data_IF_977218741141
#
_entry.id   IF_977218741141
#
_cell.length_a   1.000
_cell.length_b   1.000
_cell.length_c   1.000
_cell.angle_alpha   90.00
_cell.angle_beta   90.00
_cell.angle_gamma   90.00
#
_symmetry.space_group_name_H-M   'P 1'
#
loop_
_entity.id
_entity.type
_entity.pdbx_description
1 polymer ?
#
# COMPACT_ATOMS: atom_id res chain seq x y z
N UNK A 1 15.21 -6.04 -17.10
CA UNK A 1 15.81 -5.70 -16.39
C UNK A 1 14.85 -5.29 -15.00
N UNK A 2 14.69 -6.04 -13.89
CA UNK A 2 13.82 -5.80 -13.05
C UNK A 2 14.83 -4.67 -12.32
N UNK A 3 13.87 -3.61 -12.03
CA UNK A 3 14.45 -2.13 -10.91
C UNK A 3 14.13 -2.79 -9.85
N UNK A 4 15.09 -2.59 -8.38
CA UNK A 4 15.17 -2.52 -7.72
C UNK A 4 14.74 -1.34 -6.66
N UNK A 5 13.07 -0.91 -6.33
CA UNK A 5 12.78 -0.16 -5.88
C UNK A 5 12.81 -0.06 -4.04
N UNK A 6 12.59 1.46 -3.46
CA UNK A 6 13.28 1.38 -2.48
C UNK A 6 11.77 2.40 -1.50
N UNK A 7 11.48 1.50 -0.41
CA UNK A 7 10.49 2.37 0.52
C UNK A 7 11.17 2.46 2.01
N UNK A 8 10.63 3.52 2.59
CA UNK A 8 11.18 3.88 4.06
C UNK A 8 10.14 4.61 4.76
N UNK A 9 10.21 4.77 6.06
CA UNK A 9 9.36 5.72 7.01
C UNK A 9 10.33 6.98 7.01
N UNK A 10 9.18 7.92 7.31
CA UNK A 10 9.28 9.36 8.00
C UNK A 10 10.63 9.78 8.48
N UNK A 11 10.90 8.82 9.30
CA UNK A 11 11.87 8.75 10.30
C UNK A 11 13.43 8.44 10.12
N UNK A 12 13.16 7.29 9.13
CA UNK A 12 14.19 6.15 8.44
C UNK A 12 14.55 4.83 9.15
N UNK A 13 13.64 4.68 10.29
CA UNK A 13 13.97 3.84 11.48
C UNK A 13 13.65 2.33 10.58
N UNK A 14 12.62 2.53 9.65
CA UNK A 14 11.63 1.23 8.91
C UNK A 14 11.98 1.57 7.55
N UNK A 15 12.23 0.61 6.65
CA UNK A 15 13.07 0.76 5.22
C UNK A 15 12.82 -1.02 4.70
N UNK A 16 12.33 -0.94 3.63
CA UNK A 16 12.66 -2.06 2.48
C UNK A 16 13.06 -1.96 0.91
N UNK A 17 13.61 -2.60 0.39
CA UNK A 17 14.12 -2.70 -1.01
C UNK A 17 13.38 -4.30 -1.39
N UNK A 18 12.40 -3.74 -1.93
CA UNK A 18 11.67 -4.83 -3.08
C UNK A 18 12.16 -5.40 -4.59
N UNK A 19 12.50 -6.80 -5.11
CA UNK A 19 12.87 -6.64 -6.46
C UNK A 19 12.09 -6.32 -7.60
N UNK A 20 10.65 -6.13 -7.54
CA UNK A 20 9.77 -6.14 -8.37
C UNK A 20 8.72 -5.56 -7.59
N UNK A 21 7.58 -4.66 -8.37
CA UNK A 21 6.45 -4.45 -7.98
C UNK A 21 5.43 -4.55 -9.00
N UNK A 22 4.42 -4.90 -8.20
CA UNK A 22 3.13 -4.39 -9.45
C UNK A 22 2.73 -2.73 -9.34
N UNK A 23 1.52 -2.29 -10.46
CA UNK A 23 1.08 -1.25 -10.29
C UNK A 23 -0.15 -1.14 -9.62
N UNK A 24 -0.43 0.25 -8.99
CA UNK A 24 -0.94 1.03 -7.71
C UNK A 24 -2.24 0.54 -7.95
N UNK A 25 -3.15 0.65 -6.83
CA UNK A 25 -4.21 0.69 -6.95
C UNK A 25 -4.86 1.73 -5.49
N UNK A 26 -5.53 2.93 -6.02
CA UNK A 26 -5.90 3.87 -4.94
C UNK A 26 -6.86 3.48 -4.32
N UNK A 27 -7.35 3.24 -3.07
CA UNK A 27 -8.65 3.04 -2.62
C UNK A 27 -9.16 3.99 -1.95
N UNK A 28 -10.17 4.02 -1.90
CA UNK A 28 -10.99 5.62 -1.35
C UNK A 28 -12.23 5.07 -0.35
N UNK A 29 -11.93 3.75 0.24
CA UNK A 29 -12.62 3.49 1.53
C UNK A 29 -12.33 4.19 2.56
N UNK A 30 -13.07 4.36 3.96
CA UNK A 30 -12.80 4.92 5.15
C UNK A 30 -11.85 4.23 5.53
N UNK A 31 -11.68 3.33 5.73
CA UNK A 31 -10.18 2.58 6.49
C UNK A 31 -9.08 3.36 6.09
N UNK A 32 -8.91 2.83 4.34
CA UNK A 32 -7.61 3.43 3.98
C UNK A 32 -7.57 4.75 3.90
N UNK A 33 -8.34 5.51 4.14
CA UNK A 33 -8.36 6.90 4.14
C UNK A 33 -7.69 7.30 5.12
N UNK A 34 -8.15 7.02 6.35
CA UNK A 34 -7.71 6.93 8.21
C UNK A 34 -6.17 6.30 7.89
N UNK A 35 -6.08 5.12 7.31
CA UNK A 35 -4.91 4.59 8.02
C UNK A 35 -3.45 5.53 6.65
N UNK A 36 -3.78 5.68 6.14
CA UNK A 36 -3.01 6.57 5.30
C UNK A 36 -2.49 7.78 5.59
N UNK A 37 -3.91 8.12 6.47
CA UNK A 37 -4.04 10.00 6.69
C UNK A 37 -4.23 10.79 5.47
N UNK A 38 -4.79 10.54 4.56
CA UNK A 38 -5.53 11.53 3.37
C UNK A 38 -6.57 11.34 2.73
N UNK A 39 -6.92 11.33 1.32
CA UNK A 39 -8.14 11.54 0.43
C UNK A 39 -8.12 9.84 0.72
N UNK A 40 -6.93 9.49 0.12
CA UNK A 40 -7.14 7.69 -0.41
C UNK A 40 -5.93 7.35 -0.05
N UNK A 41 -5.61 6.14 0.14
CA UNK A 41 -4.55 5.00 0.37
C UNK A 41 -4.01 4.71 -1.06
N UNK A 42 -2.97 4.35 -1.43
CA UNK A 42 -1.85 3.88 -2.42
C UNK A 42 -1.45 2.76 -2.49
N UNK A 43 -2.05 1.36 -2.83
CA UNK A 43 -1.38 0.24 -2.65
C UNK A 43 -0.65 -0.47 -3.78
N UNK A 44 0.37 -1.45 -3.74
CA UNK A 44 1.14 -2.34 -4.70
C UNK A 44 1.15 -3.59 -4.29
N UNK A 45 1.32 -4.73 -5.03
CA UNK A 45 1.57 -5.74 -4.44
C UNK A 45 3.52 -6.33 -4.92
N UNK A 46 3.78 -6.73 -3.67
CA UNK A 46 5.13 -7.70 -3.88
C UNK A 46 5.64 -8.85 -3.90
N UNK A 47 6.17 -9.81 -4.14
CA UNK A 47 6.27 -11.22 -3.50
C UNK A 47 7.20 -11.19 -1.97
N UNK A 48 6.70 -11.87 -1.11
CA UNK A 48 6.88 -11.37 -0.04
C UNK A 48 8.70 -11.74 0.16
N UNK A 49 8.67 -12.84 -0.86
CA UNK A 49 10.21 -13.30 -0.64
C UNK A 49 11.20 -12.96 -1.00
N UNK A 50 10.70 -11.61 -2.21
CA UNK A 50 11.59 -10.49 -2.93
C UNK A 50 11.95 -9.08 -2.02
N UNK A 51 11.26 -8.67 -0.72
CA UNK A 51 11.13 -7.67 -0.02
C UNK A 51 12.23 -8.28 0.78
N UNK A 52 13.32 -7.17 1.00
CA UNK A 52 13.94 -6.84 2.34
C UNK A 52 13.83 -6.07 3.01
N UNK A 53 14.26 -6.37 4.56
CA UNK A 53 13.60 -5.33 5.36
C UNK A 53 14.63 -4.73 6.23
N UNK A 54 14.60 -3.90 6.66
CA UNK A 54 15.27 -3.44 7.49
C UNK A 54 14.86 -2.26 8.97
N UNK A 55 15.04 -2.80 10.33
CA UNK A 55 14.42 -2.59 11.04
C UNK A 55 12.69 -2.84 11.47
N UNK A 56 12.64 -4.00 10.79
CA UNK A 56 10.88 -4.44 10.14
C UNK A 56 10.42 -4.83 11.89
N UNK A 57 11.33 -4.99 12.77
CA UNK A 57 10.68 -5.15 14.43
C UNK A 57 10.45 -3.68 15.09
N UNK A 58 10.67 -2.57 14.51
CA UNK A 58 10.01 -1.35 15.05
C UNK A 58 8.76 -1.12 14.16
N UNK A 59 8.25 -1.89 13.42
CA UNK A 59 6.89 -1.62 13.19
C UNK A 59 5.74 -2.17 14.05
N UNK A 60 4.12 -1.25 14.06
CA UNK A 60 3.24 -1.37 14.53
C UNK A 60 2.75 -2.62 13.84
N UNK A 61 2.00 -3.34 14.42
CA UNK A 61 0.74 -4.59 13.84
C UNK A 61 -0.63 -4.15 14.25
N UNK A 62 -1.68 -3.42 13.61
CA UNK A 62 -2.80 -3.43 14.07
C UNK A 62 -3.85 -4.08 13.12
N UNK A 63 -4.59 -4.84 13.72
CA UNK A 63 -6.10 -5.74 12.56
C UNK A 63 -6.91 -4.83 13.15
N UNK A 64 -6.57 -3.85 11.74
CA UNK A 64 -8.08 -3.07 11.01
C UNK A 64 -9.22 -3.27 10.89
N UNK A 65 -9.22 -5.26 10.82
CA UNK A 65 -10.51 -5.64 10.45
C UNK A 65 -10.07 -7.03 10.58
N UNK A 66 -11.33 -8.06 10.91
CA UNK A 66 -11.01 -9.43 11.46
C UNK A 66 -9.70 -9.87 10.50
N UNK A 67 -9.01 -10.64 11.01
CA UNK A 67 -7.65 -11.04 10.06
C UNK A 67 -7.09 -10.18 8.77
N UNK A 68 -7.30 -9.02 9.23
CA UNK A 68 -6.37 -7.99 8.50
C UNK A 68 -5.66 -7.17 9.37
N UNK A 69 -4.65 -7.11 8.93
CA UNK A 69 -2.86 -6.16 9.54
C UNK A 69 -2.39 -5.21 7.92
N UNK A 70 -2.58 -4.38 9.37
CA UNK A 70 -1.79 -2.95 8.90
C UNK A 70 -0.80 -2.62 9.81
N UNK A 71 0.49 -2.24 9.01
CA UNK A 71 1.56 -2.22 9.92
C UNK A 71 2.33 -1.02 9.18
N UNK A 72 3.07 -0.03 10.45
CA UNK A 72 3.49 0.77 10.55
C UNK A 72 4.13 1.18 11.26
N UNK A 73 5.40 2.58 11.21
CA UNK A 73 6.45 2.62 11.52
C UNK A 73 5.77 2.91 13.27
N UNK A 74 6.50 2.55 15.00
CA UNK A 74 6.46 2.90 15.93
C UNK A 74 6.98 4.50 16.16
N UNK A 75 8.08 4.64 15.56
CA UNK A 75 8.61 5.93 16.09
C UNK A 75 8.04 7.22 15.00
N UNK A 76 7.53 6.87 13.89
CA UNK A 76 6.99 8.10 13.02
C UNK A 76 5.81 7.98 12.45
N UNK A 77 5.05 7.05 12.47
CA UNK A 77 3.35 6.60 12.32
C UNK A 77 3.19 6.43 10.94
N UNK A 78 4.26 6.28 10.07
CA UNK A 78 4.26 6.51 8.43
C UNK A 78 3.63 5.18 8.25
N UNK A 79 2.71 4.78 7.55
CA UNK A 79 2.11 3.78 7.22
C UNK A 79 2.62 2.64 6.10
N UNK A 80 3.57 1.54 6.41
CA UNK A 80 4.50 0.92 5.67
C UNK A 80 3.61 0.03 4.82
N UNK A 81 2.19 -0.48 4.91
CA UNK A 81 1.58 -1.62 4.44
C UNK A 81 0.33 -1.67 4.28
N UNK A 82 -0.42 -1.94 3.30
CA UNK A 82 -1.77 -2.01 3.44
C UNK A 82 -2.18 -2.88 4.03
N UNK A 83 -3.80 -3.20 4.04
CA UNK A 83 -4.82 -4.62 5.20
C UNK A 83 -3.89 -5.46 4.07
N UNK A 84 -3.17 -6.72 5.02
CA UNK A 84 -2.34 -8.41 4.96
C UNK A 84 -3.42 -9.10 5.08
N UNK A 85 -2.85 -10.24 4.96
CA UNK A 85 -3.73 -11.27 5.71
C UNK A 85 -2.93 -11.40 7.33
N UNK A 86 -3.66 -11.55 8.00
CA UNK A 86 -2.81 -12.34 9.42
C UNK A 86 -2.08 -13.21 9.58
N UNK A 87 -2.74 -14.49 8.84
CA UNK A 87 -1.68 -15.70 8.12
C UNK A 87 -1.28 -15.34 6.95
N UNK A 88 -0.14 -14.96 6.68
CA UNK A 88 0.85 -14.12 5.37
C UNK A 88 0.56 -15.45 4.54
N UNK A 89 0.15 -14.93 3.10
CA UNK A 89 0.46 -15.75 1.79
C UNK A 89 2.07 -15.12 0.96
N UNK A 90 1.90 -16.15 -0.12
CA UNK A 90 3.12 -15.50 -1.27
C UNK A 90 3.50 -13.72 -1.40
N UNK A 91 2.36 -13.28 -1.33
CA UNK A 91 2.35 -12.06 -1.14
C UNK A 91 2.30 -10.85 0.22
N UNK A 92 2.35 -9.85 -0.68
CA UNK A 92 2.53 -8.69 0.35
C UNK A 92 2.08 -7.14 -0.21
N UNK A 93 0.73 -6.59 1.04
CA UNK A 93 0.00 -5.33 0.01
C UNK A 93 0.97 -4.12 0.78
N UNK A 94 1.83 -3.43 -0.17
CA UNK A 94 2.55 -2.77 0.60
C UNK A 94 2.28 -0.83 0.37
N UNK A 95 2.23 -0.05 1.17
CA UNK A 95 1.88 1.26 0.70
C UNK A 95 2.66 2.36 -0.15
N UNK A 96 2.40 2.66 -1.12
CA UNK A 96 3.15 3.44 -2.43
C UNK A 96 3.53 4.67 -1.72
N UNK A 97 3.01 5.26 -0.79
CA UNK A 97 3.22 6.62 -0.44
C UNK A 97 4.66 6.44 0.62
N UNK A 98 5.04 5.47 0.71
CA UNK A 98 6.70 5.45 1.08
C UNK A 98 7.37 5.11 0.40
N UNK A 99 7.17 4.93 -0.82
CA UNK A 99 8.17 4.75 -1.80
C UNK A 99 8.68 5.67 -2.00
N UNK A 100 10.27 5.70 -2.71
CA UNK A 100 11.37 6.85 -2.31
C UNK A 100 11.75 6.38 -4.19
N UNK A 101 12.12 8.02 -4.67
CA UNK A 101 12.56 7.85 -6.54
C UNK A 101 11.61 7.92 -7.01
N UNK A 102 12.42 7.58 -8.59
CA UNK A 102 11.29 7.34 -9.53
C UNK A 102 11.09 5.59 -9.29
N UNK A 103 9.94 5.25 -9.66
CA UNK A 103 9.65 3.77 -9.45
C UNK A 103 8.80 3.23 -10.79
N UNK A 104 8.64 2.30 -11.20
CA UNK A 104 8.44 1.62 -12.76
C UNK A 104 7.07 1.57 -12.56
N UNK A 105 6.34 2.16 -11.78
CA UNK A 105 4.79 1.79 -11.58
C UNK A 105 4.35 3.05 -11.23
N UNK A 106 2.72 2.97 -11.66
CA UNK A 106 1.71 4.04 -11.77
C UNK A 106 0.31 3.39 -11.45
N UNK A 107 -0.29 4.45 -11.21
CA UNK A 107 -1.81 4.12 -10.46
C UNK A 107 -2.79 3.40 -11.62
N UNK A 108 -3.48 2.46 -11.50
CA UNK A 108 -4.09 1.88 -12.52
C UNK A 108 -5.55 1.68 -12.47
N UNK A 109 -6.23 2.06 -11.19
CA UNK A 109 -7.68 1.91 -10.90
C UNK A 109 -7.37 2.31 -9.34
N UNK A 110 -9.08 3.05 -9.35
CA UNK A 110 -9.75 3.13 -8.05
C UNK A 110 -10.62 2.74 -7.62
N UNK A 111 -10.20 2.41 -6.74
CA UNK A 111 -11.44 1.34 -5.98
C UNK A 111 -12.06 2.00 -4.69
N UNK A 112 -13.21 1.42 -4.52
CA UNK A 112 -14.42 2.15 -3.52
C UNK A 112 -14.80 3.65 -3.70
N UNK A 113 -14.60 3.79 -4.73
CA UNK A 113 -14.96 5.22 -5.10
C UNK A 113 -16.18 5.60 -4.88
N UNK A 114 -17.42 4.83 -4.50
CA UNK A 114 -18.51 5.44 -3.70
C UNK A 114 -18.17 5.73 -2.19
N UNK A 115 -17.11 5.77 -2.07
CA UNK A 115 -16.79 6.17 -0.66
C UNK A 115 -16.04 7.14 -0.42
N UNK A 116 -15.70 7.85 -1.79
CA UNK A 116 -15.00 9.27 -1.69
C UNK A 116 -15.07 9.80 -0.98
N UNK A 117 -13.79 10.92 -0.32
CA UNK A 117 -14.22 11.98 0.73
C UNK A 117 -14.69 13.07 -0.09
N UNK A 118 -15.74 13.51 0.29
CA UNK A 118 -16.60 15.03 -0.53
C UNK A 118 -16.31 16.09 -0.48
N UNK A 119 -14.76 16.20 0.05
CA UNK A 119 -13.94 17.58 0.11
C UNK A 119 -13.12 17.46 -0.69
N UNK A 120 -12.93 16.47 -1.09
CA UNK A 120 -12.06 16.04 -2.51
C UNK A 120 -12.37 16.13 -3.88
N UNK A 121 -11.77 16.85 -4.49
CA UNK A 121 -12.68 17.17 -5.94
C UNK A 121 -11.32 16.84 -7.27
N UNK A 122 -10.45 16.27 -6.80
CA UNK A 122 -9.57 15.75 -7.38
C UNK A 122 -9.85 14.91 -8.52
N UNK A 123 -9.24 13.77 -9.22
CA UNK A 123 -9.69 12.66 -9.70
C UNK A 123 -8.21 12.29 -10.32
N UNK A 124 -8.30 10.96 -10.63
CA UNK A 124 -7.39 10.42 -11.56
C UNK A 124 -7.56 9.77 -13.16
N UNK A 125 -6.38 9.93 -14.17
CA UNK A 125 -7.17 8.90 -15.16
C UNK A 125 -7.81 7.88 -15.34
N UNK A 126 -7.04 7.24 -14.43
CA UNK A 126 -7.24 5.68 -13.66
C UNK A 126 -9.19 5.09 -13.81
N UNK A 127 -9.37 3.87 -14.16
CA UNK A 127 -10.69 3.38 -14.04
C UNK A 127 -11.22 3.31 -12.58
N UNK A 128 -12.57 4.24 -12.62
CA UNK A 128 -13.11 4.25 -11.52
C UNK A 128 -14.03 2.95 -11.05
N UNK A 129 -14.01 2.41 -9.77
CA UNK A 129 -14.88 0.99 -9.28
C UNK A 129 -15.43 1.83 -8.22
N UNK A 130 -16.53 1.40 -7.85
CA UNK A 130 -17.56 1.46 -6.56
C UNK A 130 -17.24 0.80 -5.26
N UNK A 131 -16.95 -0.17 -5.78
CA UNK A 131 -17.19 -1.36 -4.93
C UNK A 131 -15.09 -1.65 -5.25
N UNK A 132 -14.77 -2.99 -4.55
CA UNK A 132 -13.31 -3.61 -4.46
C UNK A 132 -12.58 -3.48 -6.33
N UNK A 133 -11.63 -3.13 -6.20
CA UNK A 133 -10.37 -3.47 -7.77
C UNK A 133 -10.89 -5.39 -7.95
N UNK A 134 -11.81 -5.32 -9.26
CA UNK A 134 -11.76 -6.90 -9.63
C UNK A 134 -10.32 -7.76 -9.90
N UNK A 135 -9.43 -6.48 -10.13
CA UNK A 135 -8.17 -7.35 -10.34
C UNK A 135 -7.04 -7.61 -9.38
N UNK A 136 -7.27 -7.60 -8.13
CA UNK A 136 -6.47 -8.00 -6.96
C UNK A 136 -6.09 -9.11 -7.19
N UNK A 137 -6.91 -9.93 -7.40
CA UNK A 137 -6.42 -11.78 -7.41
C UNK A 137 -5.13 -11.72 -8.54
N UNK A 138 -5.18 -10.99 -9.43
CA UNK A 138 -4.48 -11.28 -10.82
C UNK A 138 -2.80 -10.57 -11.07
N UNK A 139 -3.52 -8.83 -9.66
CA UNK A 139 -2.40 -7.80 -9.27
C UNK A 139 -1.01 -8.50 -8.97
N UNK A 140 -0.36 -8.48 -9.75
CA UNK A 140 1.27 -9.03 -9.89
C UNK A 140 2.23 -8.46 -10.48
N UNK A 141 3.97 -8.65 -9.69
CA UNK A 141 4.67 -7.47 -9.88
C UNK A 141 4.68 -8.35 -11.48
#
# INVERSE_FOLDING_TARGET
>A
MSKTVRGSCLCGAVSYAAERISDIVECHCAMCRKAAGGHAGFFFVAMRNEVSWEGEGKLTHYESSPGLIRSFCSRCGTAMTGANLKEPDDTIILSANALEGDVPARVIAQEFCASKATWFAGHDEAPEFDGPYPGWETLKP
#
